data_IF_305789358831
#
_entry.id   IF_305789358831
#
_cell.length_a   1.000
_cell.length_b   1.000
_cell.length_c   1.000
_cell.angle_alpha   90.00
_cell.angle_beta   90.00
_cell.angle_gamma   90.00
#
_symmetry.space_group_name_H-M   'P 1'
#
loop_
_entity.id
_entity.type
_entity.pdbx_description
1 polymer ?
#
# COMPACT_ATOMS: atom_id res chain seq x y z
N UNK A 1 25.40 -15.62 6.80
CA UNK A 1 25.17 -16.39 5.11
C UNK A 1 24.78 -15.32 4.27
N UNK A 2 25.92 -15.41 3.80
CA UNK A 2 26.54 -13.57 2.93
C UNK A 2 25.35 -13.40 2.03
N UNK A 3 24.83 -12.51 1.98
CA UNK A 3 24.12 -11.66 0.80
C UNK A 3 25.65 -11.04 -0.01
N UNK A 4 25.15 -11.39 -1.21
CA UNK A 4 25.83 -10.52 -2.13
C UNK A 4 25.47 -9.21 -2.55
N UNK A 5 25.92 -8.44 -2.05
CA UNK A 5 26.28 -6.88 -1.84
C UNK A 5 26.03 -6.12 -3.61
N UNK A 6 25.56 -7.55 -4.60
CA UNK A 6 25.68 -6.83 -6.02
C UNK A 6 24.26 -6.66 -6.31
N UNK A 7 23.03 -5.31 -7.01
CA UNK A 7 22.06 -5.35 -7.35
C UNK A 7 22.01 -5.88 -8.15
N UNK A 8 21.81 -7.14 -8.78
CA UNK A 8 21.57 -7.61 -9.60
C UNK A 8 20.13 -7.55 -10.67
N UNK A 9 20.47 -7.42 -11.74
CA UNK A 9 19.26 -7.62 -12.60
C UNK A 9 18.73 -9.03 -12.17
N UNK A 10 17.70 -8.72 -11.73
CA UNK A 10 16.12 -10.02 -11.55
C UNK A 10 15.49 -10.07 -13.15
N UNK A 11 15.37 -10.99 -13.51
CA UNK A 11 14.65 -11.73 -14.37
C UNK A 11 13.32 -11.99 -14.60
N UNK A 12 12.57 -11.40 -15.12
CA UNK A 12 10.69 -11.78 -14.57
C UNK A 12 10.40 -13.22 -15.25
N UNK A 13 10.14 -13.99 -14.55
CA UNK A 13 9.47 -15.41 -15.01
C UNK A 13 8.65 -15.63 -15.33
N UNK A 14 7.47 -14.76 -15.25
CA UNK A 14 5.90 -14.65 -15.98
C UNK A 14 5.53 -13.35 -16.00
N UNK A 15 4.67 -13.30 -17.08
CA UNK A 15 4.38 -12.16 -17.03
C UNK A 15 3.05 -11.61 -15.80
N UNK A 16 3.51 -10.06 -15.73
CA UNK A 16 3.15 -9.67 -14.60
C UNK A 16 2.57 -8.12 -14.08
N UNK A 17 1.59 -7.91 -14.19
CA UNK A 17 0.67 -6.70 -13.92
C UNK A 17 1.58 -5.83 -13.13
N UNK A 18 1.83 -4.39 -13.27
CA UNK A 18 2.88 -3.60 -12.83
C UNK A 18 1.96 -2.25 -12.84
N UNK A 19 2.28 -1.32 -12.09
CA UNK A 19 1.67 0.23 -11.92
C UNK A 19 2.80 1.01 -12.43
N UNK A 20 3.17 1.46 -13.81
CA UNK A 20 4.11 2.46 -13.79
C UNK A 20 4.27 4.05 -12.80
N UNK A 21 5.41 4.11 -12.35
CA UNK A 21 5.24 5.30 -10.98
C UNK A 21 6.19 6.41 -11.95
N UNK A 22 5.57 7.17 -11.82
CA UNK A 22 4.36 8.22 -11.18
C UNK A 22 3.22 8.24 -11.56
N UNK A 23 3.04 7.99 -12.56
CA UNK A 23 1.86 8.29 -13.75
C UNK A 23 0.35 7.65 -12.94
N UNK A 24 0.86 6.43 -12.84
CA UNK A 24 -0.03 5.45 -12.35
C UNK A 24 -0.85 4.35 -13.54
N UNK A 25 -0.25 4.46 -14.33
CA UNK A 25 -0.70 3.72 -15.66
C UNK A 25 -0.19 2.13 -15.41
N UNK A 26 -1.77 1.39 -15.60
CA UNK A 26 -1.53 0.11 -15.42
C UNK A 26 -0.72 -0.87 -16.51
N UNK A 27 -0.04 -1.42 -16.08
CA UNK A 27 1.16 -2.08 -17.36
C UNK A 27 1.47 -3.15 -16.89
N UNK A 28 2.21 -4.04 -18.06
CA UNK A 28 2.44 -5.34 -18.25
C UNK A 28 4.31 -5.27 -18.06
N UNK A 29 4.42 -6.51 -16.98
CA UNK A 29 6.12 -6.21 -17.26
C UNK A 29 6.00 -8.05 -18.15
N UNK A 30 6.61 -8.42 -18.93
CA UNK A 30 6.87 -9.70 -19.73
C UNK A 30 7.65 -10.26 -19.29
N UNK A 31 7.70 -12.00 -19.03
CA UNK A 31 8.34 -12.48 -19.21
C UNK A 31 9.98 -12.34 -19.85
N UNK A 32 11.11 -12.56 -18.99
CA UNK A 32 12.41 -12.50 -19.61
C UNK A 32 12.83 -10.76 -20.00
N UNK A 33 11.95 -9.66 -19.37
CA UNK A 33 12.13 -8.43 -18.89
C UNK A 33 13.40 -8.66 -17.63
N UNK A 34 14.72 -7.86 -17.98
CA UNK A 34 15.09 -7.56 -17.16
C UNK A 34 14.79 -6.48 -16.36
N UNK A 35 14.23 -6.85 -14.68
CA UNK A 35 14.29 -5.89 -13.80
C UNK A 35 15.52 -5.47 -12.61
N UNK A 36 15.59 -4.26 -12.39
CA UNK A 36 16.59 -3.61 -11.05
C UNK A 36 15.50 -3.62 -10.21
N UNK A 37 15.72 -4.50 -8.98
CA UNK A 37 14.70 -4.41 -7.33
C UNK A 37 15.38 -3.24 -7.48
N UNK A 38 14.08 -2.19 -6.88
CA UNK A 38 14.84 -1.33 -6.09
C UNK A 38 14.57 -0.73 -4.38
N UNK A 39 13.46 -1.66 -4.17
CA UNK A 39 13.18 -1.14 -3.00
C UNK A 39 11.88 -2.44 -2.57
N UNK A 40 11.73 -2.72 -1.69
CA UNK A 40 10.62 -3.68 -1.18
C UNK A 40 9.66 -3.26 0.17
N UNK A 41 8.64 -2.59 0.05
CA UNK A 41 8.04 -1.77 0.93
C UNK A 41 6.52 -2.00 0.99
N UNK A 42 6.28 -2.84 2.31
CA UNK A 42 5.40 -3.58 2.70
C UNK A 42 4.74 -4.49 1.90
N UNK A 43 3.76 -4.40 1.01
CA UNK A 43 3.34 -5.27 -0.02
C UNK A 43 3.81 -5.19 -1.60
N UNK A 44 4.46 -3.91 -1.79
CA UNK A 44 4.96 -3.97 -3.35
C UNK A 44 6.51 -4.06 -3.25
N UNK A 45 6.79 -4.32 -4.68
CA UNK A 45 8.25 -4.04 -5.05
C UNK A 45 7.85 -3.32 -5.96
N UNK A 46 9.06 -2.85 -5.55
CA UNK A 46 9.88 -1.52 -7.00
C UNK A 46 10.53 -1.93 -7.97
N UNK A 47 10.93 -2.23 -8.84
CA UNK A 47 11.50 -2.27 -9.97
C UNK A 47 11.70 -1.53 -10.64
N UNK A 48 13.08 -1.07 -11.23
CA UNK A 48 13.40 -0.41 -12.67
C UNK A 48 14.06 -1.55 -13.86
N UNK A 49 12.93 -0.82 -14.80
CA UNK A 49 13.34 -1.15 -16.30
C UNK A 49 13.39 -0.12 -17.78
N UNK A 50 14.51 -0.36 -18.10
CA UNK A 50 14.78 0.59 -19.17
C UNK A 50 14.24 1.93 -18.60
N UNK A 51 15.11 2.51 -17.24
CA UNK A 51 14.70 3.83 -16.31
C UNK A 51 13.56 4.07 -15.98
N UNK A 52 12.55 3.28 -16.36
CA UNK A 52 11.37 3.51 -15.82
C UNK A 52 11.17 2.80 -14.71
N UNK A 53 10.16 3.04 -13.22
CA UNK A 53 10.05 2.45 -12.26
C UNK A 53 8.22 1.86 -12.31
N UNK A 54 8.66 0.66 -12.03
CA UNK A 54 7.32 -0.08 -11.88
C UNK A 54 6.91 -0.66 -10.29
N UNK A 55 5.79 -0.71 -9.77
CA UNK A 55 5.20 -1.10 -8.70
C UNK A 55 4.55 -2.52 -9.04
N UNK A 56 5.13 -3.39 -8.55
CA UNK A 56 4.59 -4.95 -8.57
C UNK A 56 4.24 -5.29 -7.31
N UNK A 57 2.57 -5.95 -7.11
CA UNK A 57 2.10 -6.46 -5.86
C UNK A 57 2.63 -7.56 -5.48
N UNK A 58 3.24 -7.74 -3.68
CA UNK A 58 3.57 -8.80 -3.19
C UNK A 58 3.38 -9.87 -3.48
N UNK A 59 2.14 -10.27 -3.89
CA UNK A 59 1.75 -11.33 -4.20
C UNK A 59 2.22 -11.98 -5.56
N UNK A 60 2.74 -11.06 -6.26
CA UNK A 60 3.35 -11.41 -7.91
C UNK A 60 4.85 -11.81 -7.24
N UNK A 61 5.32 -11.24 -5.90
CA UNK A 61 7.23 -11.51 -6.34
C UNK A 61 7.90 -12.89 -6.81
N UNK A 62 6.71 -13.98 -6.75
CA UNK A 62 7.27 -15.16 -7.41
C UNK A 62 7.48 -14.95 -9.02
N UNK A 63 7.28 -14.16 -9.54
CA UNK A 63 6.90 -13.90 -10.83
C UNK A 63 8.16 -12.96 -11.07
N UNK A 64 9.40 -12.30 -9.70
CA UNK A 64 10.42 -11.95 -9.81
C UNK A 64 11.79 -12.89 -9.01
N UNK A 65 11.18 -14.08 -8.79
CA UNK A 65 11.63 -15.38 -8.50
C UNK A 65 12.00 -14.83 -7.05
N UNK A 66 11.65 -14.06 -6.18
CA UNK A 66 11.65 -13.55 -4.83
C UNK A 66 10.78 -14.29 -3.96
N UNK A 67 11.08 -14.58 -2.95
CA UNK A 67 9.86 -15.67 -1.86
C UNK A 67 8.15 -14.41 -1.80
N UNK A 68 7.47 -14.59 -2.12
CA UNK A 68 6.13 -14.30 -1.74
C UNK A 68 6.04 -13.58 0.04
N UNK A 69 5.97 -11.72 -0.28
CA UNK A 69 5.90 -11.33 0.92
C UNK A 69 4.68 -12.31 1.51
N UNK A 70 4.80 -12.55 2.57
CA UNK A 70 3.87 -13.48 3.54
C UNK A 70 2.31 -12.46 3.60
N UNK A 71 1.70 -13.32 2.96
CA UNK A 71 0.14 -12.90 3.50
C UNK A 71 -0.05 -13.56 5.08
N UNK A 72 0.06 -12.64 5.61
CA UNK A 72 -0.19 -12.30 7.21
C UNK A 72 -1.38 -12.63 7.65
N UNK A 73 -1.70 -14.15 7.55
CA UNK A 73 -3.08 -14.61 8.26
C UNK A 73 -3.61 -14.03 9.12
N UNK A 74 -4.48 -12.97 8.60
CA UNK A 74 -4.96 -12.03 9.83
C UNK A 74 -6.24 -13.13 10.62
N UNK A 75 -5.67 -13.26 11.67
CA UNK A 75 -6.78 -14.26 12.51
C UNK A 75 -8.42 -13.05 12.53
N UNK A 76 -8.91 -14.03 12.45
CA UNK A 76 -10.46 -12.75 12.03
C UNK A 76 -11.10 -12.52 13.19
N UNK A 77 -11.06 -11.07 13.27
CA UNK A 77 -10.98 -10.25 14.21
C UNK A 77 -12.89 -10.86 14.50
N UNK A 78 -12.98 -10.24 15.69
CA UNK A 78 -14.32 -10.82 16.32
C UNK A 78 -14.73 -9.57 16.73
N UNK A 79 -14.20 -8.56 17.37
CA UNK A 79 -14.90 -7.24 17.77
C UNK A 79 -14.43 -6.04 16.81
N UNK A 80 -15.26 -5.12 16.88
CA UNK A 80 -15.02 -3.83 16.06
C UNK A 80 -13.56 -3.27 16.57
N UNK A 81 -13.24 -3.03 18.15
CA UNK A 81 -12.12 -2.85 18.44
C UNK A 81 -10.87 -3.49 17.06
N UNK A 82 -10.68 -4.49 17.52
CA UNK A 82 -10.19 -5.96 17.09
C UNK A 82 -10.10 -5.28 15.05
N UNK A 83 -11.21 -5.06 14.71
CA UNK A 83 -11.16 -4.83 13.50
C UNK A 83 -10.74 -3.96 12.82
N UNK A 84 -10.70 -2.45 14.14
CA UNK A 84 -10.47 -1.03 13.59
C UNK A 84 -8.41 -1.29 13.52
N UNK A 85 -8.05 -2.39 14.87
CA UNK A 85 -6.62 -2.59 14.68
C UNK A 85 -6.40 -3.27 13.72
N UNK A 86 -6.97 -3.95 13.05
CA UNK A 86 -6.55 -4.80 11.58
C UNK A 86 -6.50 -4.23 10.60
N UNK A 87 -7.41 -3.13 10.84
CA UNK A 87 -7.38 -2.01 9.78
C UNK A 87 -6.17 -1.21 9.73
N UNK A 88 -5.95 -0.39 10.69
CA UNK A 88 -5.08 0.31 11.12
C UNK A 88 -3.46 -0.32 10.82
N UNK A 89 -3.39 -1.94 10.99
CA UNK A 89 -2.01 -2.61 10.59
C UNK A 89 -1.99 -2.65 9.31
N UNK A 90 -3.07 -2.79 9.01
CA UNK A 90 -3.39 -3.02 6.91
C UNK A 90 -3.00 -1.57 6.35
N UNK A 91 -3.50 -0.19 6.74
CA UNK A 91 -2.92 0.71 6.33
C UNK A 91 -1.38 0.98 6.84
N UNK A 92 -0.88 0.57 7.86
CA UNK A 92 0.18 0.74 8.30
C UNK A 92 1.72 0.09 6.77
N UNK A 93 0.67 -1.04 6.28
CA UNK A 93 1.97 -1.73 5.28
C UNK A 93 1.30 -0.37 3.64
N UNK A 94 0.62 0.55 4.07
CA UNK A 94 0.51 0.92 2.54
C UNK A 94 1.48 2.31 2.68
N UNK A 95 2.16 2.55 1.40
CA UNK A 95 3.19 3.61 1.53
C UNK A 95 2.88 4.70 0.60
N UNK A 96 3.10 5.41 0.99
CA UNK A 96 3.00 6.47 -0.24
C UNK A 96 3.98 6.67 -1.15
N UNK A 97 4.03 6.27 -3.08
CA UNK A 97 4.79 6.23 -4.08
C UNK A 97 5.88 7.50 -4.15
N UNK A 98 5.65 8.40 -3.99
CA UNK A 98 6.39 9.60 -3.93
C UNK A 98 7.24 10.14 -2.54
N UNK A 99 6.65 9.81 -1.55
CA UNK A 99 7.40 9.70 -0.27
C UNK A 99 7.18 8.85 0.69
N UNK A 100 8.31 7.75 0.58
CA UNK A 100 8.59 5.86 0.88
C UNK A 100 8.33 6.25 2.83
N UNK A 101 7.03 6.73 3.07
CA UNK A 101 6.42 6.68 4.59
C UNK A 101 5.01 6.02 4.29
N UNK A 102 4.72 5.24 5.42
CA UNK A 102 3.63 4.90 5.40
C UNK A 102 2.26 5.97 5.61
N UNK A 103 1.34 5.62 4.88
CA UNK A 103 0.39 6.55 5.23
C UNK A 103 -0.48 7.39 6.03
N UNK A 104 -0.35 6.35 7.27
CA UNK A 104 -1.01 6.48 8.42
C UNK A 104 0.41 7.58 9.21
N UNK A 105 1.24 7.45 9.48
CA UNK A 105 3.21 8.14 9.90
C UNK A 105 2.66 9.43 9.22
N UNK A 106 2.57 9.74 8.19
CA UNK A 106 2.62 10.88 7.26
C UNK A 106 1.12 11.56 7.47
N UNK A 107 -0.04 11.15 8.67
CA UNK A 107 -1.09 11.57 8.84
C UNK A 107 -2.28 12.13 7.31
N UNK A 108 -1.92 11.04 6.66
CA UNK A 108 -2.89 11.08 5.15
C UNK A 108 -4.34 10.25 5.35
N UNK A 109 -4.95 9.22 6.60
CA UNK A 109 -5.42 9.24 6.98
C UNK A 109 -6.31 10.05 8.61
N UNK A 110 -7.28 10.42 7.82
CA UNK A 110 -8.32 11.35 9.14
C UNK A 110 -9.10 11.17 10.18
N UNK A 111 -9.89 9.99 9.14
CA UNK A 111 -11.47 9.01 10.25
C UNK A 111 -11.28 7.65 9.32
N UNK A 112 -11.34 6.72 10.37
CA UNK A 112 -11.44 5.46 10.49
C UNK A 112 -12.64 4.77 11.54
N UNK A 113 -13.67 4.39 10.81
CA UNK A 113 -15.04 4.54 11.62
C UNK A 113 -15.31 2.54 10.87
N UNK A 114 -15.90 1.92 12.11
CA UNK A 114 -15.85 0.59 11.57
C UNK A 114 -17.35 0.19 12.08
N UNK A 115 -18.42 0.04 11.46
CA UNK A 115 -20.13 -0.05 11.52
C UNK A 115 -20.33 -1.59 11.35
N UNK A 116 -21.43 -1.79 11.78
CA UNK A 116 -21.93 -3.53 11.19
C UNK A 116 -22.10 -3.30 9.73
N UNK A 117 -22.03 -4.43 8.92
CA UNK A 117 -22.14 -4.12 7.36
C UNK A 117 -24.01 -4.06 7.45
N UNK A 118 -24.51 -4.81 8.52
CA UNK A 118 -25.99 -4.82 8.23
C UNK A 118 -26.86 -4.91 9.60
N UNK A 119 -27.76 -4.50 9.41
CA UNK A 119 -28.67 -5.13 10.82
C UNK A 119 -28.80 -6.67 11.33
N UNK A 120 -27.90 -7.56 10.91
CA UNK A 120 -27.88 -9.36 11.41
C UNK A 120 -26.78 -8.81 12.50
N UNK A 121 -25.88 -8.34 12.21
CA UNK A 121 -24.26 -8.27 13.30
C UNK A 121 -23.43 -8.80 12.53
N UNK A 122 -23.44 -9.80 11.27
CA UNK A 122 -22.82 -10.34 10.35
C UNK A 122 -21.57 -9.06 9.81
N UNK A 123 -20.49 -9.61 10.16
CA UNK A 123 -19.82 -8.58 9.11
C UNK A 123 -19.34 -7.04 9.16
N UNK A 124 -18.91 -6.55 9.08
CA UNK A 124 -18.33 -4.96 9.45
C UNK A 124 -18.26 -4.29 7.86
N UNK A 125 -18.48 -3.34 8.34
CA UNK A 125 -18.30 -1.79 6.81
C UNK A 125 -17.32 -0.99 8.28
N UNK A 126 -16.43 -0.72 6.82
CA UNK A 126 -15.11 0.24 7.59
C UNK A 126 -15.16 1.67 6.55
N UNK A 127 -15.67 2.56 7.12
CA UNK A 127 -15.41 3.62 6.01
C UNK A 127 -14.32 4.34 6.70
N UNK A 128 -13.50 5.10 5.56
CA UNK A 128 -12.29 5.90 5.84
C UNK A 128 -12.40 7.06 5.29
N UNK A 129 -12.40 8.09 6.08
CA UNK A 129 -11.50 9.68 5.43
C UNK A 129 -10.05 9.67 4.94
N UNK A 130 -9.52 9.82 3.83
CA UNK A 130 -8.27 10.17 3.92
C UNK A 130 -7.88 11.35 2.84
N UNK A 131 -7.06 12.32 2.73
CA UNK A 131 -6.27 13.08 2.04
C UNK A 131 -5.04 12.34 1.34
N UNK A 132 -4.32 13.15 -0.07
CA UNK A 132 -3.35 12.96 -0.41
C UNK A 132 -2.26 14.70 -0.05
N UNK A 133 -0.74 13.90 -0.45
CA UNK A 133 -0.12 15.35 -0.05
C UNK A 133 0.11 16.27 -1.32
N UNK A 134 -1.02 15.45 -2.31
CA UNK A 134 -0.98 17.13 -3.04
C UNK A 134 -2.42 16.75 -4.05
N UNK A 135 -3.14 17.68 -4.56
CA UNK A 135 -3.83 17.61 -4.84
C UNK A 135 -3.59 17.77 -6.86
N UNK A 136 -4.75 16.17 -6.83
CA UNK A 136 -4.36 15.74 -8.35
C UNK A 136 -2.81 14.91 -8.94
N UNK A 137 -2.29 13.95 -8.11
CA UNK A 137 -1.67 13.10 -8.31
C UNK A 137 -2.33 12.16 -8.64
N UNK A 138 -1.67 11.42 -9.40
CA UNK A 138 -2.04 10.30 -10.64
C UNK A 138 -2.45 8.85 -9.57
N UNK A 139 -1.33 9.09 -9.02
CA UNK A 139 -1.26 7.76 -7.59
C UNK A 139 -2.34 7.98 -6.61
N UNK A 140 -2.66 9.08 -6.83
CA UNK A 140 -4.62 9.44 -5.66
C UNK A 140 -5.16 8.06 -5.88
N UNK A 141 -5.40 8.05 -7.05
CA UNK A 141 -6.68 6.58 -7.22
C UNK A 141 -5.90 5.10 -7.03
N UNK A 142 -4.57 5.25 -7.49
CA UNK A 142 -4.30 3.83 -6.92
C UNK A 142 -3.80 3.78 -5.55
N UNK A 143 -3.63 5.01 -4.83
CA UNK A 143 -3.92 4.46 -3.11
C UNK A 143 -5.18 4.09 -2.64
N UNK A 144 -5.88 5.07 -2.97
CA UNK A 144 -7.38 4.62 -2.37
C UNK A 144 -7.38 3.42 -2.63
N UNK A 145 -7.19 2.92 -4.36
CA UNK A 145 -8.16 1.44 -4.67
C UNK A 145 -7.10 0.70 -3.75
N UNK A 146 -5.73 0.84 -3.41
CA UNK A 146 -4.82 -0.51 -2.74
C UNK A 146 -5.26 -0.07 -1.06
N UNK A 147 -5.31 0.48 -0.41
CA UNK A 147 -5.98 1.01 0.64
C UNK A 147 -7.62 0.15 0.71
N UNK A 148 -8.75 0.38 0.03
CA UNK A 148 -9.81 -0.60 -0.22
C UNK A 148 -9.26 -2.06 -0.32
N UNK A 149 -8.81 -2.23 -1.30
CA UNK A 149 -8.03 -3.81 -1.34
C UNK A 149 -7.92 -3.96 -0.51
N UNK A 150 -6.39 -3.97 0.82
CA UNK A 150 -6.43 -4.22 1.88
C UNK A 150 -7.19 -4.55 2.96
N UNK A 151 -8.01 -3.64 2.92
CA UNK A 151 -9.34 -3.45 4.41
C UNK A 151 -9.93 -4.70 3.48
N UNK A 152 -10.91 -4.92 2.68
CA UNK A 152 -11.53 -5.85 2.33
C UNK A 152 -10.72 -7.29 2.04
N UNK A 153 -9.54 -7.37 2.41
CA UNK A 153 -9.12 -8.78 2.87
C UNK A 153 -8.89 -9.13 4.02
N UNK A 154 -9.45 -8.07 5.21
CA UNK A 154 -9.21 -8.11 6.76
C UNK A 154 -10.85 -9.33 6.58
N UNK A 155 -10.52 -11.06 6.95
CA UNK A 155 -11.78 -11.44 7.01
C UNK A 155 -12.57 -10.68 8.58
N UNK A 156 -14.32 -10.78 7.85
CA UNK A 156 -14.90 -10.13 8.20
C UNK A 156 -15.35 -8.73 8.06
N UNK A 157 -14.90 -8.17 7.19
CA UNK A 157 -15.17 -7.18 6.82
C UNK A 157 -15.61 -7.29 5.08
N UNK A 158 -17.03 -7.06 4.91
CA UNK A 158 -17.57 -6.99 3.23
C UNK A 158 -17.75 -5.53 3.02
N UNK A 159 -17.61 -4.40 3.44
CA UNK A 159 -17.74 -3.06 2.36
C UNK A 159 -17.27 -2.36 3.16
N UNK A 160 -16.03 -1.76 2.26
CA UNK A 160 -15.08 -0.43 2.73
C UNK A 160 -15.76 0.35 1.91
N UNK A 161 -15.57 1.26 2.25
CA UNK A 161 -15.72 2.64 1.94
C UNK A 161 -14.32 4.13 1.84
N UNK A 162 -14.07 4.07 0.84
CA UNK A 162 -13.03 4.82 1.15
C UNK A 162 -12.70 6.55 0.45
N UNK A 163 -12.83 7.59 1.12
CA UNK A 163 -13.50 8.90 0.49
C UNK A 163 -12.42 10.23 1.13
N UNK A 164 -12.20 10.67 -0.44
CA UNK A 164 -11.03 11.52 -0.70
C UNK A 164 -11.25 12.84 -0.04
N UNK A 165 -10.89 13.26 1.07
CA UNK A 165 -10.97 14.51 1.83
C UNK A 165 -9.95 15.54 1.25
N UNK A 166 -10.19 16.46 0.82
CA UNK A 166 -9.34 17.76 0.64
C UNK A 166 -9.01 18.91 1.30
N UNK A 167 -10.33 19.01 2.36
CA UNK A 167 -10.27 19.76 3.65
C UNK A 167 -10.96 19.33 4.76
N UNK A 168 -9.13 19.28 5.89
CA UNK A 168 -8.56 20.34 5.97
C UNK A 168 -7.29 19.89 5.11
N UNK A 169 -6.63 20.37 4.16
CA UNK A 169 -5.39 20.40 3.32
C UNK A 169 -4.22 19.55 4.44
N UNK A 170 -3.70 18.55 3.47
CA UNK A 170 -2.75 17.91 4.28
C UNK A 170 -1.81 18.68 4.39
N UNK A 171 -0.70 19.11 5.55
CA UNK A 171 0.71 19.51 5.82
C UNK A 171 1.80 18.73 6.59
N UNK A 172 2.90 19.43 6.56
CA UNK A 172 3.97 18.39 6.89
C UNK A 172 3.64 18.31 8.83
N UNK A 173 3.29 19.35 9.41
CA UNK A 173 2.82 19.05 11.17
C UNK A 173 1.64 18.27 11.20
N UNK A 174 1.58 17.65 10.14
CA UNK A 174 0.63 16.28 10.54
C UNK A 174 1.52 15.11 10.34
N UNK A 175 2.65 15.23 10.01
CA UNK A 175 3.43 13.71 9.92
C UNK A 175 3.50 13.21 11.50
N UNK A 176 3.71 12.02 12.01
CA UNK A 176 4.32 11.72 13.15
C UNK A 176 5.39 12.63 13.46
N UNK A 177 6.20 11.88 14.55
CA UNK A 177 7.31 12.34 14.68
C UNK A 177 8.48 11.62 14.55
N UNK A 178 8.16 10.16 14.09
CA UNK A 178 9.09 9.28 13.53
C UNK A 178 9.12 9.52 11.98
N UNK A 179 7.79 9.89 11.70
CA UNK A 179 7.97 10.49 10.25
C UNK A 179 8.79 11.04 9.77
N UNK A 180 8.72 12.31 10.09
CA UNK A 180 9.58 13.70 10.70
C UNK A 180 11.08 13.39 10.30
N UNK A 181 11.44 12.69 11.54
CA UNK A 181 12.74 12.50 11.71
C UNK A 181 13.54 11.63 10.23
N UNK A 182 13.05 10.36 9.90
CA UNK A 182 12.93 9.42 8.64
C UNK A 182 13.06 10.36 7.25
N UNK A 183 12.24 11.46 6.94
CA UNK A 183 12.12 12.16 6.11
C UNK A 183 13.38 12.81 5.71
N UNK A 184 14.07 13.52 6.93
CA UNK A 184 15.05 14.79 6.37
C UNK A 184 14.46 15.71 6.34
N UNK A 185 14.01 16.27 6.89
CA UNK A 185 13.00 17.73 6.92
C UNK A 185 13.17 18.46 7.65
N UNK A 186 14.35 18.77 7.95
CA UNK A 186 14.69 19.88 9.10
C UNK A 186 14.67 21.25 8.40
#
# INVERSE_FOLDING_TARGET
>A
MDWPTDAGLVTVRRDVAAILVPDGIQGMLLAGTQVRVTQRLGHHITVVSDGRMYRIDGRDADALGLDGGETAEIAAPTTREEVEAAVRAQLATCYDPEIPINILELGLIYRIEVQPADDTGIGWRVDIDMTLTAPGCGMGGVLTQEVRDKVLRIPGVELVNVELVWDPQWSVERMSEAARLQSGLW
#
